data_IF_646915414511
#
_entry.id   IF_646915414511
#
_cell.length_a   1.000
_cell.length_b   1.000
_cell.length_c   1.000
_cell.angle_alpha   90.00
_cell.angle_beta   90.00
_cell.angle_gamma   90.00
#
_symmetry.space_group_name_H-M   'P 1'
#
loop_
_entity.id
_entity.type
_entity.pdbx_description
1 polymer ?
#
# COMPACT_ATOMS: atom_id res chain seq x y z
N UNK A 1 20.67 -28.80 14.10
CA UNK A 1 20.57 -27.34 14.15
C UNK A 1 20.22 -26.66 12.83
N UNK A 2 19.63 -27.31 11.73
CA UNK A 2 19.67 -26.94 9.89
C UNK A 2 19.11 -25.46 9.31
N UNK A 3 20.29 -25.80 8.08
CA UNK A 3 19.88 -24.23 7.64
C UNK A 3 18.60 -23.69 7.69
N UNK A 4 17.26 -24.75 7.79
CA UNK A 4 16.37 -23.64 7.60
C UNK A 4 15.33 -23.25 8.80
N UNK A 5 16.43 -23.26 10.12
CA UNK A 5 16.51 -22.18 11.42
C UNK A 5 17.12 -21.18 11.22
N UNK A 6 18.28 -20.99 10.59
CA UNK A 6 18.74 -19.71 9.71
C UNK A 6 17.87 -18.59 8.81
N UNK A 7 17.74 -19.44 7.58
CA UNK A 7 16.28 -18.58 6.25
C UNK A 7 15.54 -18.28 7.75
N UNK A 8 14.33 -18.88 8.53
CA UNK A 8 13.49 -18.49 8.82
C UNK A 8 13.71 -17.41 10.23
N UNK A 9 14.99 -17.19 10.58
CA UNK A 9 15.62 -16.30 11.49
C UNK A 9 15.23 -14.74 11.19
N UNK A 10 16.44 -15.38 9.74
CA UNK A 10 16.35 -14.24 8.94
C UNK A 10 15.40 -13.58 8.49
N UNK A 11 14.52 -14.13 7.73
CA UNK A 11 13.38 -13.98 7.40
C UNK A 11 12.16 -12.84 8.25
N UNK A 12 12.16 -13.70 9.39
CA UNK A 12 11.89 -13.15 10.87
C UNK A 12 12.25 -11.38 11.23
N UNK A 13 14.11 -11.67 11.05
CA UNK A 13 14.74 -10.21 11.22
C UNK A 13 13.72 -9.24 10.54
N UNK A 14 13.90 -9.80 9.10
CA UNK A 14 14.05 -8.86 7.79
C UNK A 14 12.70 -8.14 7.57
N UNK A 15 11.31 -9.03 8.30
CA UNK A 15 10.19 -8.47 8.29
C UNK A 15 10.11 -7.65 10.14
N UNK A 16 10.64 -7.84 10.63
CA UNK A 16 10.90 -6.76 12.10
C UNK A 16 11.41 -5.77 11.81
N UNK A 17 12.37 -5.74 10.71
CA UNK A 17 13.59 -4.40 10.55
C UNK A 17 12.29 -3.42 9.26
N UNK A 18 11.12 -4.28 8.51
CA UNK A 18 10.33 -3.62 7.73
C UNK A 18 9.28 -2.90 9.12
N UNK A 19 8.57 -3.31 9.56
CA UNK A 19 7.74 -3.18 10.89
C UNK A 19 8.41 -1.09 11.63
N UNK A 20 9.80 -2.03 11.56
CA UNK A 20 9.82 -0.71 12.37
C UNK A 20 10.38 0.49 11.36
N UNK A 21 10.87 0.52 10.30
CA UNK A 21 10.46 1.40 8.97
C UNK A 21 9.30 2.23 8.91
N UNK A 22 8.54 1.15 8.76
CA UNK A 22 6.73 1.56 8.79
C UNK A 22 6.00 1.83 10.02
N UNK A 23 6.45 1.86 10.90
CA UNK A 23 5.89 2.49 12.29
C UNK A 23 5.45 4.03 12.10
N UNK A 24 6.48 4.98 11.43
CA UNK A 24 6.66 6.29 11.64
C UNK A 24 5.38 6.16 10.57
N UNK A 25 5.58 6.12 9.57
CA UNK A 25 4.82 6.21 8.07
C UNK A 25 3.06 6.27 9.12
N UNK A 26 2.83 5.21 9.29
CA UNK A 26 1.91 5.11 10.42
C UNK A 26 1.47 5.76 11.40
N UNK A 27 1.48 5.93 11.89
CA UNK A 27 1.65 7.61 12.95
C UNK A 27 1.54 8.81 12.26
N UNK A 28 2.34 9.20 11.11
CA UNK A 28 2.08 10.62 10.29
C UNK A 28 0.92 10.07 9.51
N UNK A 29 0.18 8.69 8.53
CA UNK A 29 -0.73 8.42 8.41
C UNK A 29 -2.52 8.88 9.39
N UNK A 30 -2.31 8.17 10.84
CA UNK A 30 -3.46 7.95 11.17
C UNK A 30 -4.35 9.22 11.15
N UNK A 31 -3.88 10.43 11.04
CA UNK A 31 -5.22 11.79 11.33
C UNK A 31 -5.85 11.87 9.71
N UNK A 32 -5.07 11.13 8.90
CA UNK A 32 -5.87 11.10 7.31
C UNK A 32 -7.07 9.65 7.48
N UNK A 33 -6.68 8.79 8.40
CA UNK A 33 -7.40 7.65 8.06
C UNK A 33 -8.54 8.10 9.17
N UNK A 34 -8.28 8.86 10.10
CA UNK A 34 -9.27 9.40 11.41
C UNK A 34 -10.72 9.82 10.20
N UNK A 35 -9.76 11.09 9.51
CA UNK A 35 -10.30 12.02 8.69
C UNK A 35 -11.74 11.21 7.50
N UNK A 36 -10.85 10.15 6.62
CA UNK A 36 -11.36 9.81 6.00
C UNK A 36 -12.75 8.84 6.21
N UNK A 37 -12.10 7.87 7.91
CA UNK A 37 -13.74 7.59 8.83
C UNK A 37 -14.87 8.71 9.18
N UNK A 38 -14.28 10.04 9.33
CA UNK A 38 -15.60 10.73 9.82
C UNK A 38 -15.84 11.43 8.25
N UNK A 39 -15.43 11.45 7.36
CA UNK A 39 -15.92 11.86 6.16
C UNK A 39 -16.73 11.00 5.68
N UNK A 40 -16.67 9.24 5.68
CA UNK A 40 -17.59 8.25 5.25
C UNK A 40 -18.71 8.53 6.05
N UNK A 41 -18.58 8.31 7.25
CA UNK A 41 -19.85 8.34 8.09
C UNK A 41 -20.64 9.54 7.74
N UNK A 42 -20.34 10.39 7.45
CA UNK A 42 -20.81 11.98 7.04
C UNK A 42 -21.65 11.39 5.82
N UNK A 43 -21.15 10.99 5.02
CA UNK A 43 -21.63 10.85 3.57
C UNK A 43 -22.52 9.65 3.81
N UNK A 44 -23.37 9.10 4.74
CA UNK A 44 -23.85 8.24 4.57
C UNK A 44 -23.27 6.67 4.31
N UNK A 45 -22.14 6.27 5.02
CA UNK A 45 -21.36 5.16 5.11
C UNK A 45 -21.49 4.33 6.01
N UNK A 46 -21.67 3.20 6.01
CA UNK A 46 -21.72 2.66 7.38
C UNK A 46 -20.41 2.33 7.94
N UNK A 47 -20.26 2.14 8.86
CA UNK A 47 -18.61 1.82 9.69
C UNK A 47 -17.89 0.80 9.03
N UNK A 48 -18.64 -0.61 8.56
CA UNK A 48 -18.23 -1.36 7.97
C UNK A 48 -18.00 -0.72 6.66
N UNK A 49 -18.58 -0.27 5.79
CA UNK A 49 -18.42 -0.43 4.84
C UNK A 49 -17.10 0.29 4.34
N UNK A 50 -16.54 1.81 5.75
CA UNK A 50 -15.76 2.14 5.38
C UNK A 50 -14.69 1.66 5.52
N UNK A 51 -14.44 0.46 6.83
CA UNK A 51 -13.52 -0.42 7.03
C UNK A 51 -12.96 -1.72 6.05
N UNK A 52 -14.67 -1.50 5.05
CA UNK A 52 -14.24 -2.92 3.91
C UNK A 52 -13.25 -1.93 3.10
N UNK A 53 -13.53 -0.43 2.60
CA UNK A 53 -12.72 0.37 1.33
C UNK A 53 -11.39 0.64 1.67
N UNK A 54 -11.26 0.69 3.43
CA UNK A 54 -9.33 0.84 4.13
C UNK A 54 -9.02 -0.37 3.35
N UNK A 55 -9.85 -1.40 3.94
CA UNK A 55 -8.91 -2.90 3.91
C UNK A 55 -8.79 -3.45 2.20
N UNK A 56 -9.52 -2.88 1.51
CA UNK A 56 -9.54 -3.16 -0.30
C UNK A 56 -8.77 -2.29 -0.92
N UNK A 57 -8.47 -0.54 -0.22
CA UNK A 57 -8.55 0.07 -1.23
C UNK A 57 -7.04 0.89 -0.37
N UNK A 58 -5.41 0.02 -1.09
CA UNK A 58 -4.39 0.97 -0.63
C UNK A 58 -4.04 2.25 -1.58
N UNK A 59 -4.67 3.02 -1.43
CA UNK A 59 -4.90 4.69 -1.88
C UNK A 59 -5.78 5.44 -1.53
N UNK A 60 -5.22 6.44 -0.19
CA UNK A 60 -6.10 6.99 0.67
C UNK A 60 -6.49 8.31 -0.41
N UNK A 61 -6.02 8.83 -1.38
CA UNK A 61 -6.63 9.82 -2.55
C UNK A 61 -7.82 8.61 -2.93
N UNK A 62 -7.81 7.73 -3.22
CA UNK A 62 -8.61 6.62 -4.12
C UNK A 62 -9.91 7.26 -3.39
N UNK A 63 -9.85 6.74 -1.68
CA UNK A 63 -11.13 6.44 -0.86
C UNK A 63 -11.69 7.98 -0.81
N UNK A 64 -11.03 8.78 -0.63
CA UNK A 64 -11.52 10.68 -0.58
C UNK A 64 -12.18 10.79 -2.08
N UNK A 65 -11.47 10.45 -2.97
CA UNK A 65 -12.09 10.80 -4.30
C UNK A 65 -13.75 9.82 -4.00
N UNK A 66 -13.48 8.59 -3.58
CA UNK A 66 -14.78 7.39 -3.78
C UNK A 66 -16.16 8.40 -2.61
N UNK A 67 -15.80 8.65 -1.81
CA UNK A 67 -16.46 9.05 -0.84
C UNK A 67 -17.32 10.05 -1.21
N UNK A 68 -16.55 11.51 -2.19
CA UNK A 68 -17.30 12.49 -2.99
C UNK A 68 -17.85 12.42 -4.18
N UNK A 69 -17.60 11.47 -4.72
CA UNK A 69 -18.40 11.17 -6.39
C UNK A 69 -19.53 9.54 -5.63
N UNK A 70 -19.02 8.97 -4.80
CA UNK A 70 -20.13 8.10 -5.05
C UNK A 70 -21.54 8.59 -4.00
N UNK A 71 -22.66 8.25 -4.32
CA UNK A 71 -24.27 8.89 -4.46
C UNK A 71 -23.96 10.01 -5.26
N UNK A 72 -23.21 10.75 -6.30
CA UNK A 72 -23.79 11.68 -6.86
C UNK A 72 -23.83 11.07 -8.20
N UNK A 73 -24.83 11.91 -9.20
CA UNK A 73 -25.75 11.51 -10.39
C UNK A 73 -24.46 11.68 -11.57
N UNK A 74 -23.00 11.05 -11.21
CA UNK A 74 -22.00 11.11 -12.07
C UNK A 74 -22.02 9.50 -12.91
N UNK A 75 -21.53 9.94 -14.02
CA UNK A 75 -21.04 8.44 -14.63
C UNK A 75 -20.18 7.71 -14.01
N UNK A 76 -20.56 6.07 -14.00
CA UNK A 76 -19.34 5.23 -13.13
C UNK A 76 -17.72 5.72 -14.11
N UNK A 77 -18.02 5.51 -15.07
CA UNK A 77 -16.29 5.68 -15.80
C UNK A 77 -15.68 6.89 -15.58
N UNK A 78 -16.50 8.39 -15.24
CA UNK A 78 -15.82 9.08 -14.36
C UNK A 78 -15.40 8.96 -13.13
N UNK A 79 -15.58 8.23 -12.24
CA UNK A 79 -15.10 7.88 -11.00
C UNK A 79 -13.63 6.94 -11.09
N UNK A 80 -13.78 6.25 -12.35
CA UNK A 80 -12.66 5.36 -12.36
C UNK A 80 -11.64 5.88 -13.07
N UNK A 81 -12.02 7.28 -14.01
CA UNK A 81 -11.20 7.68 -14.21
C UNK A 81 -10.47 9.12 -13.46
N UNK A 82 -11.06 9.21 -12.14
CA UNK A 82 -10.74 10.22 -11.55
C UNK A 82 -9.85 9.54 -10.45
N UNK A 83 -9.88 8.20 -9.97
CA UNK A 83 -8.87 7.63 -9.20
C UNK A 83 -8.12 7.13 -10.03
N UNK A 84 -8.20 6.68 -11.58
CA UNK A 84 -6.95 6.49 -12.39
C UNK A 84 -6.06 7.56 -12.33
N UNK A 85 -6.64 8.67 -12.48
CA UNK A 85 -6.14 10.00 -12.93
C UNK A 85 -4.96 10.15 -11.54
N UNK A 86 -5.59 10.50 -10.29
CA UNK A 86 -5.16 10.78 -8.84
C UNK A 86 -4.31 9.97 -8.16
N UNK A 87 -4.05 8.62 -9.36
CA UNK A 87 -2.87 7.47 -8.82
C UNK A 87 -2.43 7.16 -9.68
N UNK A 88 -2.07 7.94 -10.79
CA UNK A 88 -1.28 7.61 -12.27
C UNK A 88 0.38 7.34 -11.58
N UNK A 89 0.65 7.94 -11.13
CA UNK A 89 2.13 8.12 -9.86
C UNK A 89 2.02 6.70 -9.50
N UNK A 90 0.97 5.50 -9.62
CA UNK A 90 1.25 3.90 -9.41
C UNK A 90 2.25 3.55 -10.59
N UNK A 91 1.87 3.93 -11.61
CA UNK A 91 2.22 3.24 -12.99
C UNK A 91 4.11 3.97 -13.26
N UNK A 92 4.23 4.87 -12.32
CA UNK A 92 5.26 5.18 -12.56
C UNK A 92 6.23 4.26 -11.53
N UNK A 93 5.56 4.04 -10.35
CA UNK A 93 6.13 3.13 -9.28
C UNK A 93 6.37 1.83 -9.62
N UNK A 94 5.07 1.45 -10.32
CA UNK A 94 5.25 0.07 -10.79
C UNK A 94 6.27 -0.08 -11.39
N UNK A 95 6.42 0.40 -12.35
CA UNK A 95 7.98 0.37 -13.37
C UNK A 95 9.31 0.80 -12.53
N UNK A 96 9.78 1.31 -11.69
CA UNK A 96 10.60 1.46 -10.87
C UNK A 96 10.84 0.06 -10.30
N UNK A 97 10.01 -0.13 -9.37
CA UNK A 97 9.95 -1.61 -7.85
C UNK A 97 9.68 -2.67 -9.11
N UNK A 98 9.25 -2.53 -10.48
CA UNK A 98 8.74 -4.06 -10.73
C UNK A 98 10.71 -4.78 -11.25
N UNK A 99 11.43 -3.84 -11.38
CA UNK A 99 13.12 -4.49 -11.46
C UNK A 99 13.48 -4.86 -10.57
N UNK A 100 13.16 -4.47 -9.43
CA UNK A 100 13.38 -4.97 -7.90
C UNK A 100 13.17 -5.91 -7.26
N UNK A 101 11.98 -6.29 -7.98
CA UNK A 101 10.71 -7.60 -6.96
C UNK A 101 10.56 -8.90 -8.04
N UNK A 102 11.08 -8.21 -9.50
CA UNK A 102 11.15 -9.63 -10.65
C UNK A 102 12.09 -11.20 -10.20
N UNK A 103 12.50 -11.31 -9.23
CA UNK A 103 12.69 -12.35 -8.51
C UNK A 103 11.97 -12.68 -7.89
N UNK A 104 10.93 -12.21 -7.41
CA UNK A 104 9.89 -12.68 -6.80
C UNK A 104 9.09 -14.02 -7.17
N UNK A 105 8.28 -14.89 -6.77
CA UNK A 105 7.25 -15.62 -7.47
C UNK A 105 6.07 -14.89 -7.66
N UNK A 106 5.26 -14.91 -9.05
CA UNK A 106 4.60 -13.71 -9.27
C UNK A 106 3.31 -13.64 -8.47
N UNK A 107 2.93 -14.88 -7.43
CA UNK A 107 1.79 -14.44 -6.43
C UNK A 107 2.50 -13.36 -5.37
N UNK A 108 3.63 -13.69 -4.84
CA UNK A 108 4.09 -12.16 -3.96
C UNK A 108 4.57 -11.12 -5.12
N UNK A 109 4.66 -11.14 -6.30
CA UNK A 109 4.89 -9.75 -7.05
C UNK A 109 3.39 -8.96 -7.30
N UNK A 110 2.30 -9.81 -7.31
CA UNK A 110 0.71 -9.53 -7.27
C UNK A 110 0.12 -8.66 -5.83
N UNK A 111 0.90 -9.34 -4.91
CA UNK A 111 0.62 -8.74 -3.50
C UNK A 111 1.31 -7.65 -3.36
N UNK A 112 2.39 -7.84 -3.40
CA UNK A 112 4.23 -6.50 -3.66
C UNK A 112 2.91 -4.98 -4.25
N UNK A 113 2.53 -5.49 -5.59
CA UNK A 113 2.11 -4.26 -6.20
C UNK A 113 0.41 -4.22 -5.39
N UNK A 114 -0.61 -5.02 -5.31
CA UNK A 114 -1.30 -4.66 -4.52
C UNK A 114 -1.18 -3.83 -3.26
N UNK A 115 -0.27 -3.93 -2.52
CA UNK A 115 0.30 -3.07 -1.09
C UNK A 115 1.63 -1.97 -1.40
N UNK A 116 1.43 -1.91 -2.69
CA UNK A 116 2.47 -0.33 -3.71
C UNK A 116 1.76 0.64 -2.44
N UNK A 117 2.47 1.03 -1.56
CA UNK A 117 1.98 2.50 -1.49
C UNK A 117 3.21 3.59 -1.74
N UNK A 118 2.82 5.11 -1.46
CA UNK A 118 3.69 5.68 -1.91
C UNK A 118 5.12 5.69 -1.04
N UNK A 119 4.91 5.94 0.56
CA UNK A 119 6.07 5.40 1.41
C UNK A 119 6.75 4.15 1.79
N UNK A 120 5.62 2.99 0.51
CA UNK A 120 6.22 1.74 0.43
C UNK A 120 7.48 1.73 -0.60
N UNK A 121 7.07 2.29 -1.65
CA UNK A 121 7.81 2.45 -2.94
C UNK A 121 9.31 3.28 -2.41
N UNK A 122 9.09 4.51 -1.63
CA UNK A 122 9.95 5.23 -1.21
C UNK A 122 11.23 4.94 -0.16
N UNK A 123 10.57 4.04 0.86
CA UNK A 123 11.71 3.44 1.49
C UNK A 123 12.43 1.83 0.90
N UNK A 124 11.27 0.94 -0.33
CA UNK A 124 11.90 0.30 -1.19
C UNK A 124 13.38 0.87 -2.08
N UNK A 125 12.69 1.59 -2.92
CA UNK A 125 13.32 2.59 -3.42
C UNK A 125 15.16 3.12 -2.75
N UNK A 126 14.49 3.29 -1.71
CA UNK A 126 15.79 3.36 -0.63
C UNK A 126 16.73 2.83 -0.56
N UNK A 127 16.35 1.27 -0.02
CA UNK A 127 16.66 0.06 0.46
C UNK A 127 17.97 -0.41 -0.77
N UNK A 128 17.39 -0.17 -2.06
CA UNK A 128 17.48 -0.80 -3.58
C UNK A 128 18.74 0.39 -3.37
N UNK A 129 18.68 1.39 -3.45
CA UNK A 129 19.97 2.12 -3.40
C UNK A 129 21.28 2.05 -2.70
N UNK A 130 20.76 1.44 -1.71
CA UNK A 130 22.16 1.25 -0.72
C UNK A 130 22.65 -0.31 -0.84
N UNK A 131 22.32 -0.53 -1.91
CA UNK A 131 22.90 -1.84 -2.72
C UNK A 131 21.83 -2.95 -2.12
N UNK A 132 21.05 -2.63 -0.90
CA UNK A 132 20.31 -4.23 -0.61
C UNK A 132 19.34 -4.70 -1.40
N UNK A 133 18.96 -5.69 -1.53
CA UNK A 133 17.80 -6.73 -1.91
C UNK A 133 16.63 -6.38 -1.43
N UNK A 134 15.63 -6.23 -2.01
CA UNK A 134 14.50 -5.85 -1.81
C UNK A 134 13.44 -7.09 -1.37
N UNK A 135 13.98 -7.44 -0.17
CA UNK A 135 13.09 -9.40 -0.07
C UNK A 135 11.58 -9.25 0.40
N UNK A 136 10.83 -10.06 -0.28
CA UNK A 136 9.98 -10.40 0.37
C UNK A 136 8.89 -10.06 1.88
N UNK A 137 9.78 -10.62 2.86
CA UNK A 137 9.55 -10.68 4.13
C UNK A 137 9.52 -9.27 4.82
N UNK A 138 10.59 -8.46 4.46
CA UNK A 138 11.11 -7.09 4.67
C UNK A 138 10.04 -6.16 4.10
N UNK A 139 9.62 -6.29 3.04
CA UNK A 139 8.05 -6.12 2.14
C UNK A 139 6.89 -6.01 2.81
N UNK A 140 6.94 -6.87 3.68
CA UNK A 140 5.58 -7.49 4.43
C UNK A 140 5.56 -6.92 6.15
N UNK A 141 6.11 -6.17 6.05
CA UNK A 141 6.29 -5.16 7.57
C UNK A 141 6.73 -4.30 7.65
#
# INVERSE_FOLDING_TARGET
MSAEAISENRAKSDFWQGVRLSMPVVVAAAPFGLLFGALAVDNGFSVLEALLMSAMVFGGASQMVGIELFGQHVAPWLIVLSIFAVNFRHVLYSAGIGRRIAHWPPVQQAVGYFLLTDPQFAVAERKAEAGEAVGFAWYMG
#
